data_IF_260186003189
#
_entry.id   IF_260186003189
#
_cell.length_a   1.000
_cell.length_b   1.000
_cell.length_c   1.000
_cell.angle_alpha   90.00
_cell.angle_beta   90.00
_cell.angle_gamma   90.00
#
_symmetry.space_group_name_H-M   'P 1'
#
loop_
_entity.id
_entity.type
_entity.pdbx_description
1 polymer ?
#
# COMPACT_ATOMS: atom_id res chain seq x y z
N UNK A 1 9.83 9.29 13.50
CA UNK A 1 9.02 9.73 12.38
C UNK A 1 7.42 9.69 12.52
N UNK A 2 7.69 11.25 12.52
CA UNK A 2 6.19 12.27 12.30
C UNK A 2 5.28 11.22 11.79
N UNK A 3 3.73 11.76 11.92
CA UNK A 3 2.95 11.56 10.82
C UNK A 3 2.90 11.88 9.50
N UNK A 4 3.20 12.88 9.43
CA UNK A 4 3.46 13.86 8.06
C UNK A 4 4.54 13.09 7.10
N UNK A 5 5.58 12.26 7.55
CA UNK A 5 7.06 11.90 6.86
C UNK A 5 6.16 10.44 6.71
N UNK A 6 5.30 9.68 7.61
CA UNK A 6 4.74 8.38 7.35
C UNK A 6 4.30 8.69 6.22
N UNK A 7 3.25 9.56 5.83
CA UNK A 7 2.08 9.59 4.66
C UNK A 7 3.25 10.29 3.25
N UNK A 8 4.08 10.82 3.52
CA UNK A 8 5.18 11.33 2.45
C UNK A 8 5.60 9.69 2.09
N UNK A 9 6.26 9.11 2.78
CA UNK A 9 6.49 7.62 2.31
C UNK A 9 5.51 6.88 1.79
N UNK A 10 4.09 6.76 2.60
CA UNK A 10 3.23 5.95 1.46
C UNK A 10 3.03 6.71 0.60
N UNK A 11 2.63 7.90 0.07
CA UNK A 11 2.75 8.17 -1.43
C UNK A 11 3.72 8.82 -2.54
N UNK A 12 4.83 8.01 -1.69
CA UNK A 12 6.25 7.29 -2.87
C UNK A 12 5.91 6.49 -3.29
N UNK A 13 5.54 5.55 -2.42
CA UNK A 13 5.56 4.41 -2.17
C UNK A 13 4.39 3.80 -3.65
N UNK A 14 2.97 4.52 -3.58
CA UNK A 14 2.02 4.00 -4.39
C UNK A 14 2.38 4.70 -5.55
N UNK A 15 3.42 6.38 -5.81
CA UNK A 15 3.64 6.70 -7.31
C UNK A 15 4.31 5.86 -8.08
N UNK A 16 5.22 5.40 -7.01
CA UNK A 16 6.07 4.10 -7.85
C UNK A 16 5.50 3.21 -8.33
N UNK A 17 4.64 2.40 -7.47
CA UNK A 17 3.29 1.46 -8.02
C UNK A 17 2.54 2.02 -9.49
N UNK A 18 1.79 3.01 -9.10
CA UNK A 18 1.16 3.69 -10.20
C UNK A 18 2.10 3.86 -11.41
N UNK A 19 3.31 4.12 -11.77
CA UNK A 19 4.25 4.40 -12.69
C UNK A 19 4.91 3.11 -13.44
N UNK A 20 4.14 2.34 -12.61
CA UNK A 20 4.96 0.56 -12.83
C UNK A 20 3.99 -0.09 -13.04
N UNK A 21 2.99 0.39 -13.04
CA UNK A 21 1.52 -0.81 -13.76
C UNK A 21 1.19 -0.43 -14.92
N UNK A 22 0.67 -1.57 -15.60
CA UNK A 22 -0.20 -1.34 -17.21
C UNK A 22 -1.47 -0.11 -16.81
N UNK A 23 -1.50 -0.03 -17.37
CA UNK A 23 -2.49 1.01 -17.58
C UNK A 23 -3.96 0.42 -17.49
N UNK A 24 -4.44 -0.72 -17.50
CA UNK A 24 -5.75 -1.61 -17.55
C UNK A 24 -5.60 -1.63 -15.48
N UNK A 25 -4.92 -1.33 -15.34
CA UNK A 25 -4.53 -1.59 -13.75
C UNK A 25 -4.61 -0.47 -12.73
N UNK A 26 -4.66 0.82 -13.46
CA UNK A 26 -4.73 2.16 -12.70
C UNK A 26 -5.67 1.99 -11.64
N UNK A 27 -7.09 1.89 -12.06
CA UNK A 27 -8.34 2.23 -11.55
C UNK A 27 -8.34 0.93 -10.12
N UNK A 28 -8.18 -0.10 -10.21
CA UNK A 28 -7.39 -1.19 -8.76
C UNK A 28 -6.51 -0.76 -8.13
N UNK A 29 -5.50 0.18 -8.80
CA UNK A 29 -4.33 0.84 -7.71
C UNK A 29 -5.01 1.92 -7.11
N UNK A 30 -5.41 2.73 -7.53
CA UNK A 30 -6.52 3.98 -7.21
C UNK A 30 -7.15 3.56 -6.40
N UNK A 31 -7.92 2.14 -6.12
CA UNK A 31 -9.28 1.80 -5.15
C UNK A 31 -7.87 1.07 -3.73
N UNK A 32 -7.33 0.57 -4.38
CA UNK A 32 -6.29 -0.02 -3.48
C UNK A 32 -5.99 0.70 -2.56
N UNK A 33 -5.55 1.69 -3.01
CA UNK A 33 -4.60 3.18 -2.07
C UNK A 33 -5.63 3.30 -1.52
N UNK A 34 -7.02 3.83 -1.79
CA UNK A 34 -7.80 4.30 -1.14
C UNK A 34 -8.48 3.95 0.14
N UNK A 35 -8.36 2.01 0.12
CA UNK A 35 -8.58 1.09 1.25
C UNK A 35 -6.91 1.50 1.87
N UNK A 36 -6.43 1.64 1.12
CA UNK A 36 -4.90 1.34 2.26
C UNK A 36 -5.05 2.51 3.48
N UNK A 37 -4.91 4.01 2.83
CA UNK A 37 -5.54 5.09 3.51
C UNK A 37 -6.37 5.04 4.45
N UNK A 38 -7.58 4.70 4.35
CA UNK A 38 -8.46 4.50 4.84
C UNK A 38 -8.03 3.52 6.30
N UNK A 39 -7.52 2.40 6.13
CA UNK A 39 -6.91 1.35 6.83
C UNK A 39 -6.14 2.40 8.17
N UNK A 40 -4.97 2.85 6.98
CA UNK A 40 -4.10 3.72 7.96
C UNK A 40 -4.57 5.00 9.34
N UNK A 41 -5.60 5.65 8.48
CA UNK A 41 -6.29 6.60 9.24
C UNK A 41 -6.83 5.43 10.34
N UNK A 42 -7.44 4.53 10.31
CA UNK A 42 -8.64 4.04 11.17
C UNK A 42 -7.69 2.96 12.04
N UNK A 43 -6.84 2.33 12.38
CA UNK A 43 -5.87 1.68 12.67
C UNK A 43 -4.26 2.07 13.04
N UNK A 44 -3.86 3.10 12.15
CA UNK A 44 -2.36 3.54 12.07
C UNK A 44 -1.73 2.75 11.89
N UNK A 45 -0.76 3.51 11.20
CA UNK A 45 -0.01 2.73 9.86
C UNK A 45 0.60 1.24 10.39
N UNK A 46 1.69 1.02 11.67
CA UNK A 46 1.63 -0.46 11.89
C UNK A 46 0.67 -1.62 11.86
N UNK A 47 -0.83 -0.81 12.47
CA UNK A 47 -1.94 -2.13 12.18
C UNK A 47 -2.28 -2.11 10.94
N UNK A 48 -2.50 -1.60 9.45
CA UNK A 48 -2.56 -1.02 8.64
C UNK A 48 -1.83 -2.29 7.64
N UNK A 49 -0.60 -2.06 8.05
CA UNK A 49 0.77 -2.91 7.15
C UNK A 49 0.47 -4.86 8.12
N UNK A 50 0.59 -5.16 9.08
CA UNK A 50 -0.08 -6.10 9.51
C UNK A 50 -1.66 -6.63 8.90
N UNK A 51 -2.37 -5.65 8.89
CA UNK A 51 -3.25 -6.39 8.15
C UNK A 51 -3.58 -6.69 6.63
N UNK A 52 -2.65 -5.77 6.27
CA UNK A 52 -2.50 -6.26 4.57
C UNK A 52 -1.14 -7.36 3.97
N UNK A 53 -0.68 -7.29 5.15
CA UNK A 53 0.36 -8.28 5.15
C UNK A 53 0.61 -9.83 5.82
N UNK A 54 -0.83 -9.34 6.22
CA UNK A 54 -1.08 -11.15 7.26
C UNK A 54 -2.13 -11.85 6.09
N UNK A 55 -2.54 -10.89 5.02
CA UNK A 55 -3.24 -11.27 3.86
C UNK A 55 -2.29 -12.16 3.09
N UNK A 56 -0.76 -12.25 3.45
CA UNK A 56 -0.08 -12.95 2.72
C UNK A 56 0.71 -13.61 2.83
N UNK A 57 0.25 -14.59 4.17
CA UNK A 57 0.51 -16.59 3.81
C UNK A 57 1.01 -17.27 3.03
N UNK A 58 0.28 -16.38 1.74
CA UNK A 58 0.39 -17.30 0.87
C UNK A 58 0.84 -16.88 -0.86
N UNK A 59 1.82 -15.82 -0.34
CA UNK A 59 2.34 -14.68 -1.75
C UNK A 59 3.62 -15.48 -1.49
N UNK A 60 4.72 -16.68 -2.15
CA UNK A 60 5.73 -17.11 -2.45
C UNK A 60 6.50 -15.88 -3.26
N UNK A 61 7.44 -15.11 -2.67
CA UNK A 61 8.21 -14.37 -3.11
C UNK A 61 9.11 -15.41 -4.20
N UNK A 62 8.96 -15.17 -5.14
CA UNK A 62 9.60 -16.18 -6.65
C UNK A 62 11.22 -15.05 -6.62
N UNK A 63 11.79 -15.63 -6.13
CA UNK A 63 13.38 -15.10 -6.61
C UNK A 63 13.74 -15.63 -7.58
N UNK A 64 13.92 -15.01 -8.82
CA UNK A 64 14.62 -15.43 -10.04
C UNK A 64 16.05 -15.16 -9.75
#
# INVERSE_FOLDING_TARGET
>A
MDTQEKTDLINIVFQVIEENVPIDCEDLIADLRKKFMKDVRDLGLEKALQKWLKSDNDVEIITS
#
